data_IF_052630362371
#
_entry.id   IF_052630362371
#
_cell.length_a   1.000
_cell.length_b   1.000
_cell.length_c   1.000
_cell.angle_alpha   90.00
_cell.angle_beta   90.00
_cell.angle_gamma   90.00
#
_symmetry.space_group_name_H-M   'P 1'
#
loop_
_entity.id
_entity.type
_entity.pdbx_description
1 polymer ?
#
# COMPACT_ATOMS: atom_id res chain seq x y z
N UNK A 1 -20.74 18.98 9.00
CA UNK A 1 -19.85 19.10 7.86
C UNK A 1 -19.26 18.27 7.61
N UNK A 2 -18.61 17.30 8.08
CA UNK A 2 -17.54 16.61 7.92
C UNK A 2 -17.70 15.53 7.34
N UNK A 3 -19.70 14.93 7.93
CA UNK A 3 -20.14 13.66 7.13
C UNK A 3 -20.70 13.96 5.55
N UNK A 4 -21.16 15.10 5.33
CA UNK A 4 -21.38 15.63 3.97
C UNK A 4 -20.06 15.72 3.44
N UNK A 5 -19.24 15.88 3.72
CA UNK A 5 -17.70 15.91 2.87
C UNK A 5 -17.37 14.73 2.77
N UNK A 6 -17.66 13.82 4.00
CA UNK A 6 -17.07 11.99 3.37
C UNK A 6 -17.78 11.96 2.91
N UNK A 7 -19.37 11.76 2.32
CA UNK A 7 -20.33 11.36 1.21
C UNK A 7 -20.04 11.86 0.27
N UNK A 8 -19.61 12.91 0.01
CA UNK A 8 -19.60 13.02 -1.21
C UNK A 8 -18.27 13.05 -1.97
N UNK A 9 -16.82 12.96 -1.42
CA UNK A 9 -16.11 12.43 -1.72
C UNK A 9 -16.27 10.82 -1.81
N UNK A 10 -16.86 9.96 -1.01
CA UNK A 10 -16.87 8.87 -1.46
C UNK A 10 -17.53 8.51 -2.97
N UNK A 11 -19.03 9.67 -3.09
CA UNK A 11 -19.69 9.13 -4.30
C UNK A 11 -18.84 9.39 -5.66
N UNK A 12 -18.27 10.42 -5.42
CA UNK A 12 -16.97 11.25 -6.44
C UNK A 12 -15.94 10.57 -7.08
N UNK A 13 -15.14 9.42 -5.60
CA UNK A 13 -14.10 8.82 -5.30
C UNK A 13 -14.73 7.34 -6.49
N UNK A 14 -15.84 7.03 -6.46
CA UNK A 14 -16.67 5.43 -7.07
C UNK A 14 -17.25 5.96 -8.54
N UNK A 15 -17.64 7.29 -8.46
CA UNK A 15 -18.09 7.95 -10.04
C UNK A 15 -16.99 8.14 -10.54
N UNK A 16 -15.82 8.57 -10.14
CA UNK A 16 -14.69 8.60 -10.94
C UNK A 16 -13.87 7.60 -11.57
N UNK A 17 -14.15 6.54 -10.45
CA UNK A 17 -13.60 5.07 -11.06
C UNK A 17 -14.54 4.56 -12.00
N UNK A 18 -16.08 4.52 -11.63
CA UNK A 18 -16.80 3.29 -12.45
C UNK A 18 -17.05 4.64 -14.11
N UNK A 19 -16.87 5.71 -14.30
CA UNK A 19 -16.81 6.34 -15.15
C UNK A 19 -16.11 6.32 -16.05
N UNK A 20 -15.02 6.13 -15.15
CA UNK A 20 -13.64 6.16 -16.16
C UNK A 20 -13.25 4.77 -16.96
N UNK A 21 -13.42 3.85 -16.11
CA UNK A 21 -13.56 2.20 -16.41
C UNK A 21 -14.97 1.87 -17.45
N UNK A 22 -15.43 2.41 -17.88
CA UNK A 22 -16.25 2.81 -18.56
C UNK A 22 -15.51 2.93 -19.83
N UNK A 23 -15.73 4.14 -19.91
CA UNK A 23 -15.62 5.28 -21.18
C UNK A 23 -14.14 4.84 -21.49
N UNK A 24 -13.04 4.64 -20.98
CA UNK A 24 -12.03 4.73 -21.01
C UNK A 24 -11.37 3.03 -21.86
N UNK A 25 -12.03 2.22 -21.07
CA UNK A 25 -12.11 0.47 -21.60
C UNK A 25 -11.70 0.65 -22.89
N UNK A 26 -12.39 0.81 -24.07
CA UNK A 26 -11.52 0.62 -25.44
C UNK A 26 -10.46 1.25 -25.73
N UNK A 27 -10.09 2.46 -25.57
CA UNK A 27 -8.99 3.09 -25.38
C UNK A 27 -7.93 2.16 -24.58
N UNK A 28 -8.09 2.01 -23.54
CA UNK A 28 -7.39 1.23 -22.50
C UNK A 28 -6.59 0.16 -23.54
N UNK A 29 -7.35 -1.15 -23.73
CA UNK A 29 -7.08 -2.22 -24.38
C UNK A 29 -6.69 -2.22 -25.37
N UNK A 30 -6.56 -1.49 -26.75
CA UNK A 30 -5.88 -0.89 -27.64
C UNK A 30 -4.57 -0.55 -27.66
N UNK A 31 -4.15 0.39 -26.28
CA UNK A 31 -2.77 1.29 -26.24
C UNK A 31 -1.88 0.03 -25.94
N UNK A 32 -0.74 0.01 -25.68
CA UNK A 32 0.46 -0.86 -25.40
C UNK A 32 0.20 -0.95 -23.91
N UNK A 33 0.46 -1.86 -23.34
CA UNK A 33 0.20 -2.18 -21.83
C UNK A 33 0.86 -1.09 -21.15
N UNK A 34 1.90 -0.43 -21.03
CA UNK A 34 2.81 0.54 -20.28
C UNK A 34 2.11 1.95 -19.96
N UNK A 35 1.89 2.66 -21.59
CA UNK A 35 0.82 3.79 -22.14
C UNK A 35 -0.11 3.26 -21.28
N UNK A 36 -1.17 2.26 -21.60
CA UNK A 36 -2.35 2.43 -20.91
C UNK A 36 -2.39 2.47 -19.20
N UNK A 37 -0.98 1.98 -18.74
CA UNK A 37 -0.84 2.10 -17.11
C UNK A 37 -0.96 3.27 -16.57
N UNK A 38 -0.70 4.52 -17.49
CA UNK A 38 -1.20 6.14 -17.28
C UNK A 38 -2.82 6.29 -16.88
N UNK A 39 -3.31 5.90 -17.56
CA UNK A 39 -5.34 5.53 -16.94
C UNK A 39 -5.42 5.32 -15.56
N UNK A 40 -4.85 4.20 -14.39
CA UNK A 40 -4.96 4.23 -13.64
C UNK A 40 -3.92 4.99 -12.58
N UNK A 41 -2.89 5.15 -12.80
CA UNK A 41 -1.95 6.22 -12.42
C UNK A 41 -3.02 7.75 -12.80
N UNK A 42 -3.33 8.46 -13.15
CA UNK A 42 -3.88 9.16 -13.61
C UNK A 42 -5.29 9.55 -12.46
N UNK A 43 -5.94 8.07 -12.48
CA UNK A 43 -7.10 8.16 -11.34
C UNK A 43 -6.29 8.05 -10.35
N UNK A 44 -5.46 7.83 -9.89
CA UNK A 44 -4.61 8.04 -8.53
C UNK A 44 -4.52 9.07 -8.13
N UNK A 45 -3.42 9.82 -9.39
CA UNK A 45 -3.70 11.45 -9.00
C UNK A 45 -5.08 12.22 -8.85
N UNK A 46 -5.97 11.98 -9.58
CA UNK A 46 -7.14 12.82 -9.71
C UNK A 46 -8.35 12.09 -8.10
N UNK A 47 -7.73 11.07 -7.90
CA UNK A 47 -8.40 11.28 -6.16
C UNK A 47 -7.60 11.49 -5.49
N UNK A 48 -6.59 11.67 -5.32
CA UNK A 48 -5.52 12.59 -4.19
C UNK A 48 -6.07 14.05 -4.36
N UNK A 49 -6.30 14.67 -5.83
CA UNK A 49 -6.96 16.14 -5.78
C UNK A 49 -8.37 16.34 -5.27
N UNK A 50 -8.63 15.17 -5.48
CA UNK A 50 -10.19 15.09 -4.29
C UNK A 50 -10.38 15.06 -3.28
N UNK A 51 -9.44 13.78 -2.45
CA UNK A 51 -9.36 14.07 -1.29
C UNK A 51 -8.62 15.18 -0.76
N UNK A 52 -7.68 16.20 -0.71
CA UNK A 52 -7.09 17.21 -0.71
C UNK A 52 -8.37 17.84 -0.91
N UNK A 53 -9.31 18.20 -1.97
CA UNK A 53 -10.29 19.37 -2.17
C UNK A 53 -11.44 19.39 -1.47
N UNK A 54 -11.92 18.42 -0.87
CA UNK A 54 -13.30 18.18 -1.28
C UNK A 54 -13.13 17.56 1.05
N UNK A 55 -12.38 16.64 1.43
CA UNK A 55 -11.84 16.16 2.37
C UNK A 55 -11.40 16.87 3.35
N UNK A 56 -9.94 17.81 2.53
CA UNK A 56 -8.85 18.22 3.22
C UNK A 56 -7.41 17.43 3.77
N UNK A 57 -7.35 16.14 3.44
CA UNK A 57 -6.74 15.45 3.67
C UNK A 57 -5.44 15.17 2.56
N UNK A 58 -4.40 15.64 2.70
CA UNK A 58 -2.80 15.86 2.55
C UNK A 58 -2.13 15.17 2.65
N UNK A 59 -1.15 14.85 2.11
CA UNK A 59 0.26 13.74 2.06
C UNK A 59 1.31 13.93 1.57
N UNK A 60 2.33 13.66 1.96
CA UNK A 60 3.61 13.42 1.53
C UNK A 60 4.44 12.34 1.72
N UNK A 61 5.30 12.01 0.52
CA UNK A 61 6.14 10.87 0.59
C UNK A 61 7.51 11.47 0.52
N UNK A 62 7.98 10.57 1.44
CA UNK A 62 9.66 10.76 1.86
C UNK A 62 10.70 9.70 1.09
N UNK A 63 11.16 9.73 0.90
CA UNK A 63 12.37 8.70 0.81
C UNK A 63 12.30 7.93 -0.93
N UNK A 64 11.65 8.92 -1.77
CA UNK A 64 12.00 8.69 -3.10
C UNK A 64 12.79 7.79 -3.56
N UNK A 65 13.99 8.72 -3.54
CA UNK A 65 15.61 8.36 -3.45
C UNK A 65 16.04 6.77 -3.40
N UNK A 66 15.37 6.26 -2.24
CA UNK A 66 15.03 4.60 -1.92
C UNK A 66 14.69 3.88 -3.13
N UNK A 67 14.04 4.35 -3.61
CA UNK A 67 12.82 3.24 -5.01
C UNK A 67 14.46 3.24 -5.75
N UNK A 68 14.94 1.72 -6.65
CA UNK A 68 15.67 1.65 -7.04
C UNK A 68 15.61 1.25 -8.39
N UNK A 69 16.41 1.86 -9.29
CA UNK A 69 15.86 1.59 -10.76
C UNK A 69 15.52 0.14 -11.18
N UNK A 70 16.13 -0.90 -10.43
CA UNK A 70 15.52 -2.37 -11.15
C UNK A 70 14.48 -3.09 -10.29
N UNK A 71 14.06 -3.68 -10.79
CA UNK A 71 12.91 -4.67 -10.12
C UNK A 71 13.16 -5.07 -8.52
N UNK A 72 12.13 -4.54 -7.99
CA UNK A 72 12.39 -4.78 -6.48
C UNK A 72 10.68 -5.42 -5.46
N UNK A 73 10.76 -5.69 -4.58
CA UNK A 73 9.51 -5.86 -3.63
C UNK A 73 9.30 -4.59 -3.04
N UNK A 74 8.17 -4.12 -2.77
CA UNK A 74 8.05 -2.97 -2.29
C UNK A 74 6.74 -3.67 -0.94
N UNK A 75 7.03 -3.34 0.47
CA UNK A 75 6.44 -4.33 1.52
C UNK A 75 5.35 -3.20 2.30
N UNK A 76 4.87 -2.50 1.94
CA UNK A 76 3.96 -1.10 2.39
C UNK A 76 3.33 -1.99 3.60
N UNK A 77 2.80 -1.31 4.89
CA UNK A 77 2.06 -1.45 5.98
C UNK A 77 0.84 -1.17 5.12
N UNK A 78 -0.55 -2.18 5.52
CA UNK A 78 -1.78 -1.97 5.13
C UNK A 78 -2.86 -1.55 6.20
N UNK A 79 -3.24 -0.38 6.02
CA UNK A 79 -4.40 0.03 6.84
C UNK A 79 -5.60 0.23 5.75
N UNK A 80 -5.92 0.91 5.09
CA UNK A 80 -6.63 1.24 4.18
C UNK A 80 -7.19 1.04 3.10
N UNK A 81 -7.52 1.53 2.10
CA UNK A 81 -8.30 1.45 0.60
C UNK A 81 -7.29 2.31 0.08
N UNK A 82 -6.66 3.17 0.46
CA UNK A 82 -6.03 4.08 -0.19
C UNK A 82 -4.44 3.41 -0.25
N UNK A 83 -4.03 3.18 0.46
CA UNK A 83 -2.60 2.05 0.68
C UNK A 83 -2.94 1.50 -1.06
N UNK A 84 -3.98 1.25 -1.67
CA UNK A 84 -3.71 0.14 -2.44
C UNK A 84 -3.41 0.71 -3.94
N UNK A 85 -3.91 2.09 -4.01
CA UNK A 85 -3.59 3.09 -5.05
C UNK A 85 -2.27 4.23 -4.81
N UNK A 86 -2.34 4.54 -3.73
CA UNK A 86 -1.36 5.91 -3.07
C UNK A 86 -0.08 6.05 -4.13
N UNK A 87 0.73 5.14 -4.31
CA UNK A 87 1.87 4.97 -4.61
C UNK A 87 2.19 5.00 -6.17
N UNK A 88 0.51 4.26 -6.75
CA UNK A 88 0.75 4.13 -8.24
C UNK A 88 1.73 5.52 -9.29
N UNK A 89 1.39 6.70 -8.44
CA UNK A 89 1.80 8.14 -9.50
C UNK A 89 3.37 7.80 -9.43
N UNK A 90 4.09 7.48 -8.14
CA UNK A 90 5.12 7.65 -8.20
C UNK A 90 5.77 6.12 -8.24
N UNK A 91 5.51 5.36 -9.18
CA UNK A 91 6.21 3.49 -9.12
C UNK A 91 6.24 4.03 -10.66
N UNK A 92 7.14 3.29 -11.54
CA UNK A 92 6.96 3.20 -12.81
C UNK A 92 6.10 2.56 -13.75
N UNK A 93 6.12 1.40 -13.10
CA UNK A 93 5.54 -0.18 -13.37
C UNK A 93 5.07 -0.98 -12.43
N UNK A 94 4.32 -1.06 -11.49
CA UNK A 94 3.59 -1.27 -10.01
C UNK A 94 3.34 -2.66 -11.27
N UNK A 95 3.24 -3.80 -10.41
CA UNK A 95 2.53 -5.41 -10.42
C UNK A 95 2.23 -5.66 -8.88
N UNK A 96 1.21 -6.05 -8.50
CA UNK A 96 0.64 -6.56 -7.26
C UNK A 96 0.39 -8.04 -7.13
N UNK A 97 0.56 -8.28 -5.99
CA UNK A 97 0.05 -9.64 -5.69
C UNK A 97 -1.40 -9.09 -5.21
N UNK A 98 -2.64 -9.53 -5.72
CA UNK A 98 -3.94 -9.58 -5.16
C UNK A 98 -4.47 -10.60 -5.23
N UNK A 99 -5.57 -10.46 -4.20
CA UNK A 99 -6.51 -11.65 -3.69
C UNK A 99 -7.12 -12.01 -5.20
N UNK A 100 -7.37 -13.64 -5.84
CA UNK A 100 -7.65 -13.87 -6.88
C UNK A 100 -9.74 -13.93 -7.46
N UNK A 101 -10.02 -13.92 -6.32
CA UNK A 101 -11.31 -12.86 -6.37
C UNK A 101 -11.75 -11.79 -7.02
N UNK A 102 -10.45 -10.91 -6.46
CA UNK A 102 -10.76 -9.57 -7.28
C UNK A 102 -11.01 -9.53 -9.18
N UNK A 103 -10.26 -10.36 -9.66
CA UNK A 103 -10.37 -10.50 -11.28
C UNK A 103 -12.20 -11.30 -11.78
N UNK A 104 -13.09 -11.42 -10.18
CA UNK A 104 -14.46 -11.58 -11.00
C UNK A 104 -15.09 -10.37 -11.10
N UNK A 105 -14.24 -9.17 -10.49
CA UNK A 105 -15.20 -7.75 -10.77
C UNK A 105 -15.30 -7.20 -11.73
N UNK A 106 -15.96 -6.79 -12.79
CA UNK A 106 -16.34 -6.55 -14.08
C UNK A 106 -15.68 -5.51 -14.28
N UNK A 107 -14.88 -5.47 -15.51
CA UNK A 107 -13.46 -4.37 -15.85
C UNK A 107 -12.52 -4.61 -14.87
N UNK A 108 -12.46 -4.48 -13.61
CA UNK A 108 -11.41 -4.62 -12.86
C UNK A 108 -10.72 -5.66 -13.09
N UNK A 109 -10.87 -6.78 -13.11
CA UNK A 109 -10.20 -8.18 -13.50
C UNK A 109 -9.58 -8.34 -14.59
N UNK A 110 -10.25 -7.15 -15.60
CA UNK A 110 -9.55 -7.06 -17.05
C UNK A 110 -8.71 -6.32 -16.96
N UNK A 111 -8.27 -5.10 -16.38
CA UNK A 111 -7.69 -4.32 -16.05
C UNK A 111 -6.19 -5.11 -15.25
N UNK A 112 -7.05 -5.52 -13.92
CA UNK A 112 -5.70 -6.34 -13.58
C UNK A 112 -4.86 -7.19 -14.67
N UNK A 113 -5.70 -8.26 -15.34
CA UNK A 113 -4.72 -8.79 -16.54
C UNK A 113 -4.40 -8.37 -17.37
N UNK A 114 -4.29 -7.45 -17.87
CA UNK A 114 -3.98 -6.38 -18.85
C UNK A 114 -2.57 -5.99 -18.16
N UNK A 115 -2.27 -5.51 -17.31
CA UNK A 115 -1.55 -5.10 -16.57
C UNK A 115 -0.77 -5.82 -15.46
N UNK A 116 -0.85 -7.17 -16.04
CA UNK A 116 -0.14 -8.66 -15.57
C UNK A 116 0.01 -8.62 -13.79
N UNK A 117 -1.05 -8.58 -13.20
CA UNK A 117 -1.18 -8.46 -11.90
C UNK A 117 -0.97 -9.87 -11.38
N UNK A 118 -0.29 -10.25 -10.20
CA UNK A 118 -0.23 -11.97 -10.01
C UNK A 118 -1.58 -12.17 -8.86
N UNK A 119 -2.39 -12.98 -9.29
CA UNK A 119 -3.46 -13.42 -8.49
C UNK A 119 -3.11 -14.44 -7.81
N UNK A 120 -3.69 -14.51 -6.25
CA UNK A 120 -3.30 -15.07 -5.39
C UNK A 120 -4.60 -16.10 -4.73
N UNK A 121 -4.39 -16.98 -4.27
CA UNK A 121 -5.45 -17.96 -3.57
C UNK A 121 -4.76 -18.09 -2.55
N UNK A 122 -5.50 -17.30 -1.47
CA UNK A 122 -4.03 -17.46 -0.30
C UNK A 122 -4.83 -18.97 0.67
N UNK A 123 -5.66 -19.54 0.28
CA UNK A 123 -5.60 -21.08 0.79
C UNK A 123 -4.80 -22.24 0.13
N UNK A 124 -4.46 -21.58 -1.01
CA UNK A 124 -3.49 -22.84 -1.90
C UNK A 124 -2.15 -23.04 -1.30
N UNK A 125 -1.65 -23.85 -1.47
CA UNK A 125 -0.04 -24.68 -1.15
C UNK A 125 0.27 -25.04 -1.98
N UNK A 126 1.50 -25.66 -2.09
CA UNK A 126 1.88 -25.99 -3.30
C UNK A 126 1.83 -25.61 -4.29
N UNK A 127 1.91 -26.23 -5.64
CA UNK A 127 1.91 -26.03 -7.19
C UNK A 127 1.27 -24.56 -7.47
N UNK A 128 0.62 -24.26 -6.61
CA UNK A 128 -0.14 -22.57 -6.78
C UNK A 128 0.70 -21.70 -6.38
N UNK A 129 1.54 -22.05 -5.39
CA UNK A 129 2.56 -20.80 -4.51
C UNK A 129 3.69 -21.41 -5.76
N UNK A 130 3.89 -21.70 -6.49
CA UNK A 130 5.35 -22.00 -7.69
C UNK A 130 4.52 -21.22 -8.54
N UNK A 131 3.72 -21.50 -9.14
CA UNK A 131 3.34 -20.88 -9.99
C UNK A 131 3.18 -18.75 -9.93
N UNK A 132 2.75 -18.73 -8.50
CA UNK A 132 2.99 -17.07 -8.16
C UNK A 132 4.30 -16.81 -8.42
N UNK A 133 5.17 -17.64 -7.60
CA UNK A 133 7.14 -17.03 -7.77
C UNK A 133 7.35 -17.33 -9.34
N UNK A 134 7.31 -18.63 -10.19
CA UNK A 134 7.68 -18.25 -11.51
C UNK A 134 7.59 -16.73 -12.20
N UNK A 135 6.07 -15.96 -12.20
CA UNK A 135 5.12 -14.90 -11.86
C UNK A 135 5.93 -13.95 -11.53
N UNK A 136 5.64 -13.97 -10.40
CA UNK A 136 6.72 -12.74 -9.77
C UNK A 136 8.52 -12.69 -10.57
N UNK A 137 9.28 -13.81 -10.78
CA UNK A 137 10.22 -13.62 -10.97
C UNK A 137 10.67 -12.81 -12.61
N UNK A 138 9.27 -13.44 -13.73
CA UNK A 138 9.12 -12.61 -14.23
C UNK A 138 8.95 -11.25 -14.79
N UNK A 139 8.09 -11.17 -13.72
CA UNK A 139 8.04 -9.76 -13.90
C UNK A 139 8.96 -8.58 -12.87
N UNK A 140 9.69 -9.19 -12.05
CA UNK A 140 11.38 -8.94 -11.56
C UNK A 140 12.62 -8.72 -12.58
N UNK A 141 12.51 -9.99 -13.42
CA UNK A 141 13.31 -9.41 -14.34
C UNK A 141 13.13 -8.19 -15.51
N UNK A 142 11.78 -8.06 -15.69
CA UNK A 142 11.31 -7.13 -16.63
C UNK A 142 11.28 -5.82 -15.42
N UNK A 143 12.33 -5.71 -14.23
CA UNK A 143 12.37 -4.26 -13.83
C UNK A 143 11.21 -3.74 -13.33
N UNK A 144 9.92 -4.43 -12.93
CA UNK A 144 9.02 -3.77 -12.34
C UNK A 144 9.02 -4.02 -10.35
N UNK A 145 8.19 -2.92 -10.27
CA UNK A 145 8.01 -3.17 -8.71
C UNK A 145 6.76 -4.16 -8.14
N UNK A 146 7.23 -5.21 -7.76
CA UNK A 146 6.03 -5.95 -6.72
C UNK A 146 5.41 -5.20 -5.65
N UNK A 147 4.10 -5.15 -5.66
CA UNK A 147 4.02 -4.39 -4.16
C UNK A 147 3.08 -5.87 -3.59
N UNK A 148 3.61 -5.89 -2.04
CA UNK A 148 3.00 -7.39 -1.60
C UNK A 148 2.88 -6.18 -0.54
N UNK A 149 1.47 -6.65 0.40
CA UNK A 149 1.47 -5.93 1.33
C UNK A 149 1.87 -7.31 2.83
N UNK A 150 2.77 -7.06 3.68
CA UNK A 150 3.23 -8.61 4.70
C UNK A 150 2.54 -9.15 5.42
N UNK A 151 1.29 -7.69 6.36
CA UNK A 151 0.30 -8.12 6.81
C UNK A 151 -0.79 -9.17 6.52
N UNK A 152 -0.88 -9.29 5.01
CA UNK A 152 -1.89 -10.19 4.13
C UNK A 152 -3.17 -9.60 3.81
N UNK A 153 -4.19 -8.57 5.35
CA UNK A 153 -4.76 -7.96 5.38
C UNK A 153 -4.74 -6.57 6.15
N UNK A 154 -5.75 -5.55 6.00
CA UNK A 154 -5.61 -4.29 6.21
C UNK A 154 -5.83 -4.71 7.87
N UNK A 155 -4.92 -3.77 8.78
CA UNK A 155 -4.76 -3.45 9.90
C UNK A 155 -5.25 -2.32 10.57
N UNK A 156 -5.41 -2.12 12.05
CA UNK A 156 -5.98 -0.65 12.07
C UNK A 156 -4.70 -0.08 12.51
N UNK A 157 -4.77 1.40 12.35
CA UNK A 157 -3.01 1.99 13.18
C UNK A 157 -2.85 1.39 14.63
N UNK A 158 -1.77 1.39 14.98
CA UNK A 158 -1.04 0.98 16.00
C UNK A 158 -1.40 0.01 16.58
N UNK A 159 -1.70 -1.66 15.82
CA UNK A 159 -2.07 -2.60 16.08
C UNK A 159 -0.67 -3.23 16.15
N UNK A 160 -0.65 -4.47 16.91
CA UNK A 160 0.28 -5.14 17.08
C UNK A 160 0.95 -5.40 15.59
N UNK A 161 2.49 -5.44 15.22
CA UNK A 161 2.60 -6.27 14.07
C UNK A 161 2.33 -8.12 13.62
N UNK A 162 1.62 -8.16 12.76
CA UNK A 162 1.52 -9.80 12.41
C UNK A 162 1.70 -9.64 10.94
N UNK A 163 3.32 -9.70 10.53
CA UNK A 163 3.53 -10.49 9.55
C UNK A 163 3.31 -11.61 9.00
N UNK A 164 3.23 -11.45 7.35
CA UNK A 164 3.17 -13.52 7.05
C UNK A 164 4.42 -13.65 6.52
N UNK A 165 5.02 -15.18 7.01
CA UNK A 165 6.56 -15.37 6.41
C UNK A 165 6.20 -15.19 4.68
N UNK A 166 5.43 -15.53 4.19
CA UNK A 166 5.39 -15.51 2.67
C UNK A 166 6.56 -14.63 1.76
N UNK A 167 6.97 -13.00 2.51
CA UNK A 167 7.54 -12.36 1.96
C UNK A 167 8.98 -12.75 1.92
N UNK A 168 9.12 -13.53 3.65
CA UNK A 168 10.85 -14.01 3.43
C UNK A 168 11.26 -15.01 2.41
N UNK A 169 9.90 -15.81 2.03
CA UNK A 169 10.07 -16.32 1.03
C UNK A 169 10.53 -15.59 -0.54
N UNK A 170 9.75 -14.85 -0.73
CA UNK A 170 9.82 -14.00 -1.91
C UNK A 170 11.20 -13.24 -2.19
N UNK A 171 12.18 -12.97 -0.89
CA UNK A 171 13.09 -12.37 -0.68
C UNK A 171 13.91 -13.27 -1.41
N UNK A 172 13.89 -14.37 -0.20
CA UNK A 172 14.52 -15.86 -0.78
C UNK A 172 15.11 -16.02 -2.38
N UNK A 173 13.76 -16.09 -2.73
CA UNK A 173 13.75 -17.03 -4.30
C UNK A 173 13.91 -15.97 -5.42
N UNK A 174 13.53 -14.60 -5.17
CA UNK A 174 13.61 -13.77 -6.00
C UNK A 174 14.83 -12.90 -6.52
N UNK A 175 15.61 -12.91 -5.10
CA UNK A 175 17.08 -12.30 -4.99
C UNK A 175 16.96 -10.85 -5.40
N UNK A 176 15.84 -9.81 -4.98
CA UNK A 176 16.29 -8.43 -5.38
C UNK A 176 15.80 -7.49 -4.22
N UNK A 177 15.98 -6.21 -4.11
CA UNK A 177 16.03 -5.72 -2.86
C UNK A 177 14.34 -5.53 -2.08
N UNK A 178 14.35 -5.12 -0.94
CA UNK A 178 12.58 -5.06 -0.31
C UNK A 178 13.02 -3.75 0.05
N UNK A 179 11.73 -2.66 -0.26
CA UNK A 179 11.75 -1.55 0.07
C UNK A 179 10.56 -1.59 1.25
N UNK A 180 10.80 -1.14 2.54
CA UNK A 180 9.65 -1.14 3.55
C UNK A 180 9.10 -0.02 3.51
N UNK A 181 7.61 -0.10 3.58
CA UNK A 181 6.87 1.49 3.61
C UNK A 181 6.01 1.52 4.72
N UNK A 182 6.69 2.15 5.78
CA UNK A 182 5.64 2.69 7.18
C UNK A 182 4.33 3.97 6.25
N UNK A 183 3.21 3.81 7.08
CA UNK A 183 2.30 4.97 6.15
C UNK A 183 1.01 4.57 7.66
N UNK A 184 0.28 5.92 7.98
CA UNK A 184 -0.64 5.62 9.00
C UNK A 184 -2.01 6.15 8.22
N UNK A 185 -2.60 5.86 7.01
CA UNK A 185 -3.82 6.34 6.17
C UNK A 185 -4.98 5.58 6.76
N UNK A 186 -5.27 4.99 7.82
CA UNK A 186 -6.16 4.21 8.32
C UNK A 186 -6.77 5.43 9.69
N UNK A 187 -5.53 6.43 10.18
CA UNK A 187 -6.70 7.25 10.34
C UNK A 187 -7.05 7.96 9.89
N UNK A 188 -7.00 8.77 8.79
CA UNK A 188 -7.88 9.12 7.93
C UNK A 188 -8.82 8.82 7.04
N UNK A 189 -8.61 7.42 6.51
CA UNK A 189 -9.84 6.60 5.75
C UNK A 189 -9.76 5.49 6.54
N UNK A 190 -10.35 5.02 7.62
CA UNK A 190 -10.30 3.79 8.26
C UNK A 190 -11.38 2.99 7.25
N UNK A 191 -10.56 1.43 7.98
CA UNK A 191 -11.42 0.11 7.34
C UNK A 191 -12.73 0.26 7.38
N UNK A 192 -13.57 -0.22 7.04
CA UNK A 192 -15.13 -0.21 7.35
C UNK A 192 -15.93 0.43 7.71
N UNK A 193 -15.40 1.74 7.45
CA UNK A 193 -16.02 3.76 7.75
C UNK A 193 -16.45 4.19 6.58
N UNK A 194 -17.66 4.59 6.45
CA UNK A 194 -17.39 5.96 5.52
C UNK A 194 -17.47 7.32 5.73
N UNK A 195 -16.37 7.55 6.88
CA UNK A 195 -16.31 8.67 7.62
C UNK A 195 -14.65 9.05 6.66
N UNK A 196 -14.30 10.06 6.04
CA UNK A 196 -12.65 10.69 5.72
C UNK A 196 -12.50 12.06 6.58
N UNK A 197 -10.95 11.67 7.15
CA UNK A 197 -10.99 12.86 8.05
C UNK A 197 -9.87 13.57 7.63
N UNK A 198 -10.07 15.18 7.74
CA UNK A 198 -8.82 16.12 7.18
C UNK A 198 -7.84 16.09 7.97
N UNK A 199 -6.33 16.46 7.81
CA UNK A 199 -5.95 16.31 7.67
C UNK A 199 -4.36 16.04 6.92
N UNK A 200 -2.87 16.05 7.66
CA UNK A 200 -1.96 15.83 6.95
C UNK A 200 -0.82 14.50 7.37
N UNK A 201 -0.58 13.73 7.20
CA UNK A 201 0.47 12.50 7.35
C UNK A 201 1.84 11.89 6.07
N UNK A 202 2.64 11.56 6.36
CA UNK A 202 3.75 11.47 5.70
C UNK A 202 3.13 9.19 5.36
N UNK A 203 4.01 9.17 3.95
CA UNK A 203 4.59 8.23 3.72
C UNK A 203 5.72 8.02 3.84
N UNK A 204 6.63 7.14 4.30
CA UNK A 204 7.91 6.86 4.22
C UNK A 204 8.45 5.75 3.77
N UNK A 205 9.19 5.94 2.36
CA UNK A 205 9.95 5.07 1.96
C UNK A 205 11.15 4.43 2.16
N UNK A 206 11.71 3.63 3.30
CA UNK A 206 12.55 3.27 4.03
C UNK A 206 13.78 2.98 2.95
N UNK A 207 15.20 3.04 3.24
CA UNK A 207 16.55 2.08 2.70
C UNK A 207 15.56 0.65 2.61
N UNK A 208 16.42 0.33 1.38
CA UNK A 208 16.18 -0.62 0.94
C UNK A 208 17.02 -1.67 1.61
N UNK A 209 16.22 -3.22 2.10
CA UNK A 209 17.03 -4.37 2.38
C UNK A 209 17.59 -5.38 1.26
N UNK A 210 18.92 -5.06 0.94
CA UNK A 210 19.49 -5.66 -0.31
C UNK A 210 19.38 -7.12 -0.50
N UNK A 211 19.60 -8.11 -1.15
CA UNK A 211 19.16 -9.52 -1.46
C UNK A 211 20.63 -10.12 -0.60
N UNK A 212 20.95 -10.86 -0.27
CA UNK A 212 21.90 -12.24 0.39
C UNK A 212 21.54 -12.54 1.95
N UNK A 213 20.46 -11.98 2.57
CA UNK A 213 20.37 -11.83 4.47
C UNK A 213 19.77 -13.71 4.53
N UNK A 214 20.09 -14.21 5.26
CA UNK A 214 18.93 -14.99 5.92
C UNK A 214 17.67 -14.77 5.73
N UNK A 215 16.77 -15.39 5.02
CA UNK A 215 15.40 -15.73 5.37
C UNK A 215 14.56 -14.77 6.58
N UNK A 216 15.49 -15.30 7.66
CA UNK A 216 14.52 -15.38 9.60
C UNK A 216 15.00 -14.33 9.89
N UNK A 217 16.76 -13.23 9.48
CA UNK A 217 17.31 -12.30 9.44
C UNK A 217 16.68 -10.87 9.27
N UNK A 218 16.36 -11.49 7.32
CA UNK A 218 15.86 -10.90 6.53
C UNK A 218 14.15 -10.15 7.22
N UNK A 219 13.65 -11.22 7.69
CA UNK A 219 11.96 -11.28 8.05
C UNK A 219 11.92 -10.28 9.27
N UNK A 220 13.17 -10.79 10.49
CA UNK A 220 13.16 -9.83 11.33
C UNK A 220 13.26 -8.11 11.14
N UNK A 221 14.36 -7.62 10.28
CA UNK A 221 15.02 -6.99 9.90
C UNK A 221 13.79 -5.60 9.15
N UNK A 222 13.20 -6.52 8.71
CA UNK A 222 12.02 -5.85 7.48
C UNK A 222 11.15 -5.40 8.85
N UNK A 223 10.43 -6.67 9.62
CA UNK A 223 9.73 -5.72 10.68
C UNK A 223 10.26 -4.77 11.83
N UNK A 224 11.01 -5.26 12.28
CA UNK A 224 12.15 -4.02 13.06
C UNK A 224 12.02 -2.61 12.30
N UNK A 225 12.60 -2.26 11.17
CA UNK A 225 13.20 -1.19 10.52
C UNK A 225 11.54 -0.64 10.37
N UNK A 226 10.02 -1.21 9.93
CA UNK A 226 9.20 -0.64 9.10
C UNK A 226 8.23 -0.69 10.93
N UNK A 227 7.83 -1.24 11.73
CA UNK A 227 7.78 -0.77 12.94
C UNK A 227 8.00 0.71 13.68
N UNK A 228 9.63 0.47 13.66
CA UNK A 228 10.13 1.78 13.90
C UNK A 228 9.60 3.18 13.68
N UNK A 229 9.48 3.14 12.25
CA UNK A 229 9.20 3.82 11.26
C UNK A 229 8.06 4.62 11.43
N UNK A 230 7.06 3.07 11.45
CA UNK A 230 5.91 3.61 11.87
C UNK A 230 5.11 4.24 12.78
N UNK A 231 5.95 3.73 13.97
CA UNK A 231 6.17 4.11 15.83
C UNK A 231 5.84 5.53 15.49
N UNK A 232 7.24 5.89 15.25
CA UNK A 232 7.33 7.27 14.50
C UNK A 232 6.65 8.48 14.07
N UNK A 233 5.96 8.20 13.07
CA UNK A 233 5.25 8.33 12.22
C UNK A 233 3.50 8.48 12.69
N UNK A 234 3.07 7.46 13.57
CA UNK A 234 1.96 7.62 14.42
C UNK A 234 2.09 8.97 15.31
N UNK A 235 3.40 8.98 16.09
CA UNK A 235 3.42 9.55 16.97
C UNK A 235 3.48 11.29 16.56
N UNK A 236 3.93 11.31 15.24
CA UNK A 236 4.59 12.33 14.46
C UNK A 236 3.02 13.34 13.62
N UNK A 237 2.12 12.17 13.38
CA UNK A 237 0.52 12.09 12.76
C UNK A 237 -0.38 12.76 14.01
N UNK A 238 -0.45 12.00 14.87
CA UNK A 238 -1.38 12.54 16.09
C UNK A 238 -0.74 13.76 16.15
N UNK A 239 0.28 14.17 16.49
CA UNK A 239 0.71 15.32 17.23
C UNK A 239 0.57 16.70 15.60
N UNK A 240 0.52 16.62 15.13
CA UNK A 240 0.22 17.23 14.07
C UNK A 240 -1.17 17.24 13.38
N UNK A 241 -2.18 16.49 13.60
CA UNK A 241 -3.42 16.21 13.50
C UNK A 241 -4.35 16.09 14.94
N UNK A 242 -4.63 16.38 16.37
CA UNK A 242 -4.86 16.14 17.56
C UNK A 242 -6.71 16.06 17.46
N UNK A 243 -7.05 15.86 16.16
CA UNK A 243 -8.13 16.15 16.14
C UNK A 243 -9.16 15.03 15.81
N UNK A 244 -7.98 13.95 15.24
CA UNK A 244 -8.06 12.91 14.54
C UNK A 244 -9.23 11.75 15.38
N UNK A 245 -9.97 11.01 15.14
CA UNK A 245 -10.62 10.26 16.44
C UNK A 245 -9.55 8.59 16.11
N UNK A 246 -8.73 8.40 17.40
CA UNK A 246 -7.91 7.63 17.56
C UNK A 246 -8.86 5.86 17.64
N UNK A 247 -7.98 5.15 17.05
CA UNK A 247 -8.87 3.67 17.10
C UNK A 247 -7.53 3.53 18.37
N UNK A 248 -8.53 2.56 19.55
CA UNK A 248 -8.50 2.05 20.33
C UNK A 248 -6.74 1.06 20.79
N UNK A 249 -6.30 0.24 19.39
CA UNK A 249 -5.22 0.15 19.09
C UNK A 249 -3.96 1.46 19.11
N UNK A 250 -4.44 2.06 18.07
CA UNK A 250 -3.53 3.61 18.65
C UNK A 250 -2.80 4.41 19.67
N UNK A 251 -4.49 4.66 20.67
CA UNK A 251 -4.38 4.86 22.05
C UNK A 251 -3.28 3.97 22.52
N UNK A 252 -3.45 3.18 22.91
CA UNK A 252 -2.55 2.03 23.56
C UNK A 252 -1.22 1.85 22.89
N UNK A 253 -1.05 2.09 21.95
CA UNK A 253 0.38 2.52 20.79
C UNK A 253 1.43 3.28 21.33
N UNK A 254 0.53 4.28 21.62
CA UNK A 254 0.98 6.14 21.53
C UNK A 254 1.12 5.62 23.47
N UNK A 255 0.65 5.62 24.26
CA UNK A 255 0.72 5.19 25.55
C UNK A 255 2.13 4.10 25.73
N UNK A 256 2.42 3.26 25.49
CA UNK A 256 3.60 2.56 25.13
C UNK A 256 4.40 3.27 24.97
N UNK A 257 4.83 3.89 23.60
CA UNK A 257 5.67 4.28 23.25
C UNK A 257 5.85 5.94 24.13
N UNK A 258 4.85 6.16 24.79
CA UNK A 258 5.46 7.20 25.52
C UNK A 258 5.91 6.71 27.36
N UNK A 259 5.34 5.72 27.51
CA UNK A 259 5.68 5.21 29.05
C UNK A 259 7.46 4.83 29.11
N UNK A 260 7.83 4.44 27.32
CA UNK A 260 9.24 3.92 27.52
C UNK A 260 10.09 5.10 27.10
N UNK A 261 9.74 6.31 26.89
CA UNK A 261 10.82 7.43 26.71
C UNK A 261 10.68 8.20 27.80
N UNK A 262 9.79 7.88 29.43
CA UNK A 262 9.97 8.44 30.66
C UNK A 262 10.84 7.45 31.52
N UNK A 263 10.54 6.26 30.74
CA UNK A 263 11.97 5.01 31.39
C UNK A 263 13.17 4.81 31.22
N UNK A 264 13.30 5.88 29.49
CA UNK A 264 14.62 5.55 29.16
C UNK A 264 15.60 7.03 29.54
N UNK A 265 14.99 7.99 30.30
CA UNK A 265 15.66 9.29 30.40
C UNK A 265 15.52 8.94 32.31
#
# INVERSE_FOLDING_TARGET
MLKLRSFLFNTLFYLNLIVRMIVLTPIYFILPRKIAYEIPKNWARSNHWLMKTIVGTTFEVEGLENIPETGCIFAPKHQSFWDTYALLPNLPDPVYILKRELLWIPLFGWYAMKQRMIPVNRAARGKVMLKVMERAKEEMAAGRELIIYPEGTRRPPGAEPEYRYGIARLYRDLQVPVIPVAMHPGLFWPRRSTMRYPGHFKVRILPAIEPGLDPDVFFKRLIDVTEKASDELLLETVLNNPHLPLPPTAVKRIAELQGKETAAG
#
